data_IF_289371799524
#
_entry.id   IF_289371799524
#
_cell.length_a   1.000
_cell.length_b   1.000
_cell.length_c   1.000
_cell.angle_alpha   90.00
_cell.angle_beta   90.00
_cell.angle_gamma   90.00
#
_symmetry.space_group_name_H-M   'P 1'
#
loop_
_entity.id
_entity.type
_entity.pdbx_description
1 polymer ?
#
# COMPACT_ATOMS: atom_id res chain seq x y z
N UNK A 1 26.48 18.68 -5.73
CA UNK A 1 26.37 17.01 -6.55
C UNK A 1 26.78 16.79 -7.55
N UNK A 2 27.20 16.14 -8.36
CA UNK A 2 28.13 15.50 -9.50
C UNK A 2 27.12 15.08 -10.51
N UNK A 3 27.31 15.22 -11.38
CA UNK A 3 26.58 14.55 -12.80
C UNK A 3 26.02 13.30 -12.50
N UNK A 4 26.97 12.57 -12.35
CA UNK A 4 26.71 11.11 -12.38
C UNK A 4 25.75 10.99 -11.12
N UNK A 5 26.12 11.31 -9.97
CA UNK A 5 25.31 11.15 -8.74
C UNK A 5 23.57 10.94 -9.18
N UNK A 6 23.16 12.36 -10.51
CA UNK A 6 22.09 12.47 -10.76
C UNK A 6 21.34 11.24 -11.83
N UNK A 7 22.54 11.08 -12.26
CA UNK A 7 22.25 10.11 -13.72
C UNK A 7 21.97 8.27 -12.64
N UNK A 8 22.51 8.26 -11.76
CA UNK A 8 22.56 6.87 -10.85
C UNK A 8 20.92 7.32 -10.20
N UNK A 9 20.97 7.97 -9.50
CA UNK A 9 19.46 8.33 -8.62
C UNK A 9 18.43 8.24 -9.89
N UNK A 10 18.56 8.35 -11.13
CA UNK A 10 17.78 8.33 -12.26
C UNK A 10 17.49 7.04 -12.90
N UNK A 11 18.52 6.12 -12.78
CA UNK A 11 18.56 5.31 -12.96
C UNK A 11 17.74 3.99 -11.95
N UNK A 12 17.99 4.32 -10.51
CA UNK A 12 16.87 3.59 -9.16
C UNK A 12 15.64 3.91 -9.51
N UNK A 13 15.17 5.11 -9.72
CA UNK A 13 13.60 5.29 -9.78
C UNK A 13 13.02 4.64 -11.42
N UNK A 14 13.67 4.94 -12.17
CA UNK A 14 13.60 3.96 -13.34
C UNK A 14 13.14 2.18 -13.05
N UNK A 15 14.01 1.84 -12.42
CA UNK A 15 14.32 0.50 -12.38
C UNK A 15 12.94 0.43 -11.12
N UNK A 16 12.88 1.18 -9.79
CA UNK A 16 11.33 0.94 -9.45
C UNK A 16 10.24 0.92 -9.69
N UNK A 17 9.81 1.96 -10.89
CA UNK A 17 9.05 2.11 -12.01
C UNK A 17 9.07 0.50 -12.41
N UNK A 18 9.83 0.36 -13.02
CA UNK A 18 9.89 -0.74 -13.96
C UNK A 18 9.02 -2.21 -13.34
N UNK A 19 9.48 -2.50 -11.74
CA UNK A 19 9.07 -3.44 -11.29
C UNK A 19 7.51 -3.34 -10.66
N UNK A 20 7.45 -1.63 -10.36
CA UNK A 20 6.04 -1.36 -10.24
C UNK A 20 5.12 -1.61 -11.43
N UNK A 21 6.09 -1.56 -12.80
CA UNK A 21 4.94 -1.96 -13.69
C UNK A 21 4.49 -3.12 -14.05
N UNK A 22 5.66 -4.14 -13.92
CA UNK A 22 5.67 -5.63 -13.97
C UNK A 22 4.88 -6.09 -13.14
N UNK A 23 4.44 -5.65 -11.71
CA UNK A 23 3.78 -6.02 -10.82
C UNK A 23 1.84 -5.96 -10.68
N UNK A 24 2.22 -4.74 -11.54
CA UNK A 24 0.95 -4.26 -12.42
C UNK A 24 0.18 -5.11 -13.81
N UNK A 25 0.89 -5.53 -14.52
CA UNK A 25 0.72 -6.68 -15.06
C UNK A 25 -0.59 -7.81 -15.16
N UNK A 26 -2.03 -7.72 -15.00
CA UNK A 26 -2.45 -8.46 -14.85
C UNK A 26 -1.75 -9.82 -15.28
N UNK A 27 -1.84 -10.69 -14.53
CA UNK A 27 -1.88 -12.27 -15.31
C UNK A 27 -3.33 -12.31 -15.95
N UNK A 28 -3.41 -13.29 -17.20
CA UNK A 28 -4.44 -13.33 -18.03
C UNK A 28 -5.29 -13.77 -17.19
N UNK A 29 -6.12 -13.30 -17.01
CA UNK A 29 -7.48 -14.37 -16.78
C UNK A 29 -8.45 -14.74 -18.18
N UNK A 30 -8.79 -16.05 -18.00
CA UNK A 30 -9.76 -16.28 -19.17
C UNK A 30 -11.00 -15.85 -18.50
N UNK A 31 -11.72 -15.67 -19.47
CA UNK A 31 -13.00 -14.71 -19.09
C UNK A 31 -14.43 -15.14 -18.78
N UNK A 32 -14.19 -16.69 -17.98
CA UNK A 32 -15.05 -17.52 -17.31
C UNK A 32 -15.00 -17.81 -16.21
N UNK A 33 -13.67 -17.74 -15.60
CA UNK A 33 -13.66 -18.85 -14.79
C UNK A 33 -13.81 -17.66 -12.68
N UNK A 34 -14.83 -18.54 -12.66
CA UNK A 34 -14.81 -18.38 -10.80
C UNK A 34 -13.75 -18.80 -9.99
N UNK A 35 -12.88 -17.40 -9.07
CA UNK A 35 -12.34 -17.72 -8.78
C UNK A 35 -12.70 -18.30 -7.21
N UNK A 36 -11.75 -19.74 -7.33
CA UNK A 36 -11.40 -20.52 -5.94
C UNK A 36 -10.62 -20.90 -5.31
N UNK A 37 -10.73 -20.52 -3.85
CA UNK A 37 -9.24 -20.80 -2.84
C UNK A 37 -8.95 -22.21 -3.17
N UNK A 38 -7.88 -22.66 -3.15
CA UNK A 38 -7.36 -23.74 -2.87
C UNK A 38 -7.40 -24.30 -1.46
N UNK A 39 -6.67 -22.96 -0.82
CA UNK A 39 -5.97 -22.89 0.34
C UNK A 39 -7.03 -23.07 0.93
N UNK A 40 -6.91 -23.51 2.69
CA UNK A 40 -7.89 -23.73 3.64
C UNK A 40 -7.84 -21.91 4.94
N UNK A 41 -6.41 -21.40 4.23
CA UNK A 41 -6.46 -20.42 4.73
C UNK A 41 -6.99 -19.37 4.07
N UNK A 42 -8.01 -18.41 4.48
CA UNK A 42 -8.58 -17.18 4.07
C UNK A 42 -7.91 -16.44 4.38
N UNK A 43 -7.96 -14.93 3.86
CA UNK A 43 -7.48 -13.65 3.51
C UNK A 43 -7.49 -13.05 5.16
N UNK A 44 -8.43 -13.53 5.34
CA UNK A 44 -8.68 -12.53 6.46
C UNK A 44 -8.03 -13.01 7.98
N UNK A 45 -7.19 -14.44 7.83
CA UNK A 45 -6.53 -15.20 9.31
C UNK A 45 -5.10 -14.10 8.72
N UNK A 46 -5.15 -13.98 7.50
CA UNK A 46 -3.69 -13.61 7.21
C UNK A 46 -3.51 -11.71 7.89
N UNK A 47 -4.50 -10.73 7.62
CA UNK A 47 -4.83 -9.63 8.14
C UNK A 47 -4.14 -9.03 9.32
N UNK A 48 -3.76 -9.72 10.51
CA UNK A 48 -3.21 -9.41 11.55
C UNK A 48 -2.37 -9.26 11.91
N UNK A 49 -1.77 -10.46 11.20
CA UNK A 49 -0.10 -10.48 10.75
C UNK A 49 0.22 -9.43 9.85
N UNK A 50 -0.13 -9.25 8.55
CA UNK A 50 0.24 -8.20 7.56
C UNK A 50 0.44 -7.24 8.25
N UNK A 51 -1.05 -6.72 8.50
CA UNK A 51 -0.90 -5.31 9.37
C UNK A 51 0.01 -5.24 10.25
N UNK A 52 0.41 -6.17 11.52
CA UNK A 52 1.93 -5.84 11.76
C UNK A 52 2.79 -5.52 11.01
N UNK A 53 3.25 -6.45 10.18
CA UNK A 53 4.38 -6.20 9.52
C UNK A 53 4.42 -4.95 8.70
N UNK A 54 3.57 -4.43 7.79
CA UNK A 54 2.82 -3.40 7.07
C UNK A 54 3.60 -2.02 8.51
N UNK A 55 3.09 -1.83 9.37
CA UNK A 55 3.28 -0.96 10.64
C UNK A 55 5.05 -1.28 11.19
N UNK A 56 5.42 -2.51 10.90
CA UNK A 56 6.83 -2.29 11.36
C UNK A 56 7.71 -1.89 10.60
N UNK A 57 7.20 -2.35 9.25
CA UNK A 57 8.28 -1.90 8.23
C UNK A 57 8.00 -0.46 7.51
N UNK A 58 6.72 0.26 7.40
CA UNK A 58 6.90 1.67 7.33
C UNK A 58 7.14 2.54 8.77
N UNK A 59 7.10 1.87 9.68
CA UNK A 59 7.68 2.70 11.10
C UNK A 59 9.48 2.87 10.93
N UNK A 60 9.82 1.35 10.55
CA UNK A 60 11.69 1.61 10.43
C UNK A 60 11.80 2.35 9.30
N UNK A 61 10.99 2.34 7.77
CA UNK A 61 11.53 3.33 6.94
C UNK A 61 11.22 5.16 7.30
N UNK A 62 10.53 4.88 7.49
CA UNK A 62 10.28 6.47 7.81
C UNK A 62 11.06 6.97 8.90
N UNK A 63 11.37 6.50 9.79
CA UNK A 63 11.54 6.48 11.06
C UNK A 63 13.24 6.64 10.84
N UNK A 64 14.18 5.58 10.27
CA UNK A 64 15.33 5.59 9.87
C UNK A 64 15.49 6.64 8.48
N UNK A 65 14.67 6.65 7.31
CA UNK A 65 15.33 7.33 6.30
C UNK A 65 15.36 9.26 6.59
N UNK A 66 14.26 9.71 7.22
CA UNK A 66 13.58 11.06 7.29
C UNK A 66 14.33 11.43 8.48
N UNK A 67 15.05 10.33 9.46
CA UNK A 67 15.76 10.64 10.89
C UNK A 67 14.91 11.18 11.91
N UNK A 68 13.65 11.22 12.15
CA UNK A 68 12.89 11.39 13.14
C UNK A 68 12.93 11.38 14.38
N UNK A 69 13.61 12.00 15.29
CA UNK A 69 13.80 11.97 16.69
C UNK A 69 12.81 11.13 17.35
N UNK A 70 11.00 11.81 17.49
CA UNK A 70 10.26 11.42 18.01
C UNK A 70 9.70 9.86 17.45
N UNK A 71 9.98 8.90 18.22
CA UNK A 71 9.94 7.47 17.92
C UNK A 71 8.62 7.73 18.05
N UNK A 72 7.51 7.90 19.08
CA UNK A 72 6.00 7.58 19.29
C UNK A 72 5.44 8.32 18.07
N UNK A 73 5.56 9.30 17.83
CA UNK A 73 5.11 10.33 16.50
C UNK A 73 4.78 9.69 15.46
N UNK A 74 5.60 9.27 15.32
CA UNK A 74 6.37 8.20 13.77
C UNK A 74 4.97 6.75 14.33
N UNK A 75 5.22 6.07 15.18
CA UNK A 75 4.40 5.03 15.13
C UNK A 75 2.94 5.20 15.26
N UNK A 76 2.52 6.33 15.96
CA UNK A 76 1.29 6.92 16.01
C UNK A 76 0.78 7.20 14.53
N UNK A 77 1.65 7.77 13.52
CA UNK A 77 1.04 8.21 12.24
C UNK A 77 0.71 7.01 11.60
N UNK A 78 1.86 6.21 11.59
CA UNK A 78 1.93 4.99 11.12
C UNK A 78 0.42 3.72 11.29
N UNK A 79 0.02 3.95 12.66
CA UNK A 79 -0.72 3.24 12.92
C UNK A 79 -2.22 3.97 12.52
N UNK A 80 -2.06 5.23 12.79
CA UNK A 80 -3.80 6.31 12.33
C UNK A 80 -4.03 5.89 10.80
N UNK A 81 -2.62 5.97 10.02
CA UNK A 81 -2.56 6.19 8.36
C UNK A 81 -3.54 4.76 7.99
N UNK A 82 -2.67 3.37 8.75
CA UNK A 82 -3.18 2.25 8.35
C UNK A 82 -4.60 1.77 9.13
N UNK A 83 -4.76 2.29 10.40
CA UNK A 83 -6.05 1.81 10.52
C UNK A 83 -7.16 2.71 9.89
N UNK A 84 -6.97 4.29 9.16
CA UNK A 84 -7.76 4.83 8.34
C UNK A 84 -7.86 4.25 6.90
N UNK A 85 -6.97 3.71 6.15
CA UNK A 85 -6.87 3.22 5.26
C UNK A 85 -7.22 1.79 5.44
N UNK A 86 -7.47 1.27 6.36
CA UNK A 86 -8.12 -0.52 6.62
C UNK A 86 -10.02 -0.33 6.61
N UNK A 87 -9.97 1.03 6.88
CA UNK A 87 -11.39 1.39 7.39
C UNK A 87 -12.16 1.93 5.74
N UNK A 88 -11.68 2.57 4.97
CA UNK A 88 -12.19 3.14 3.62
C UNK A 88 -12.58 2.00 2.87
N UNK A 89 -12.79 1.01 2.89
CA UNK A 89 -13.15 0.04 2.33
C UNK A 89 -14.33 -0.35 2.47
N UNK A 90 -14.46 -0.40 4.23
CA UNK A 90 -15.83 -0.56 4.53
C UNK A 90 -16.79 0.37 4.66
N UNK A 91 -16.52 1.62 4.78
CA UNK A 91 -17.35 2.92 4.74
C UNK A 91 -17.92 3.27 3.13
N UNK A 92 -17.00 2.80 2.32
CA UNK A 92 -17.45 2.55 0.98
C UNK A 92 -18.72 1.53 0.49
N UNK A 93 -18.54 0.85 1.38
CA UNK A 93 -19.81 -0.64 1.14
C UNK A 93 -20.96 -0.14 2.15
N UNK A 94 -20.47 0.87 2.99
CA UNK A 94 -22.00 1.09 4.21
C UNK A 94 -22.95 2.42 3.47
N UNK A 95 -22.47 3.57 2.76
CA UNK A 95 -22.77 4.80 2.68
C UNK A 95 -23.59 4.23 0.73
N UNK A 96 -24.84 4.49 0.39
CA UNK A 96 -25.68 3.64 -0.67
C UNK A 96 -25.97 5.45 -1.19
N UNK A 97 -24.92 6.44 -1.40
CA UNK A 97 -25.13 7.49 -2.28
C UNK A 97 -24.32 7.27 -3.78
N UNK A 98 -25.09 8.24 -4.79
CA UNK A 98 -25.12 7.83 -5.72
C UNK A 98 -23.85 8.08 -6.90
N UNK A 99 -22.69 8.59 -5.94
CA UNK A 99 -21.34 8.77 -6.19
C UNK A 99 -20.58 7.08 -5.36
N UNK A 100 -21.31 7.42 -4.44
CA UNK A 100 -20.82 5.39 -3.64
C UNK A 100 -20.99 4.79 -4.57
N UNK A 101 -22.68 4.55 -4.94
CA UNK A 101 -22.92 3.08 -5.95
C UNK A 101 -22.15 3.32 -6.90
N UNK A 102 -21.24 4.22 -7.84
CA UNK A 102 -20.10 3.84 -9.08
C UNK A 102 -18.55 3.38 -8.46
N UNK A 103 -18.76 4.15 -7.30
CA UNK A 103 -17.53 3.34 -6.32
C UNK A 103 -17.70 1.71 -5.80
N UNK A 104 -18.68 1.47 -5.65
CA UNK A 104 -19.53 0.43 -5.13
C UNK A 104 -19.65 -0.78 -5.94
N UNK A 105 -19.68 -0.49 -7.33
CA UNK A 105 -19.74 -1.33 -8.05
C UNK A 105 -18.05 -1.32 -9.20
N UNK A 106 -17.28 -0.27 -8.98
CA UNK A 106 -15.75 -0.44 -9.25
C UNK A 106 -14.97 -1.54 -8.78
N UNK A 107 -15.65 -1.40 -6.95
CA UNK A 107 -15.05 -1.88 -5.60
C UNK A 107 -15.66 -3.32 -5.70
N UNK A 108 -16.83 -3.88 -6.00
CA UNK A 108 -17.54 -5.12 -6.25
C UNK A 108 -17.01 -5.85 -6.97
N UNK A 109 -17.05 -5.12 -8.07
CA UNK A 109 -16.10 -5.80 -9.64
C UNK A 109 -14.51 -6.15 -9.63
N UNK A 110 -14.10 -5.32 -8.42
CA UNK A 110 -12.72 -5.87 -7.88
C UNK A 110 -12.76 -7.26 -6.31
N UNK A 111 -12.68 -8.20 -6.80
CA UNK A 111 -12.42 -8.69 -6.10
C UNK A 111 -11.59 -8.64 -4.76
N UNK A 112 -12.15 -7.59 -3.23
CA UNK A 112 -11.37 -6.83 -2.41
C UNK A 112 -10.18 -8.14 -1.84
N UNK A 113 -10.30 -9.27 -1.83
CA UNK A 113 -9.85 -10.26 -1.48
C UNK A 113 -8.32 -10.42 -1.75
N UNK A 114 -7.95 -9.16 -3.27
CA UNK A 114 -7.14 -9.53 -3.98
C UNK A 114 -6.40 -8.12 -4.09
N UNK A 115 -5.03 -8.27 -3.41
CA UNK A 115 -4.13 -6.48 -2.85
C UNK A 115 -3.63 -6.26 -4.58
N UNK A 116 -4.31 -5.32 -5.22
CA UNK A 116 -4.10 -5.08 -6.46
C UNK A 116 -3.50 -3.39 -6.72
N UNK A 117 -3.12 -2.79 -8.11
CA UNK A 117 -2.70 -1.34 -8.25
C UNK A 117 -3.58 -0.71 -7.95
N UNK A 118 -4.88 -0.93 -7.70
CA UNK A 118 -6.44 0.01 -6.80
C UNK A 118 -6.22 0.24 -5.48
N UNK A 119 -5.72 -0.95 -5.24
CA UNK A 119 -5.48 -0.76 -3.39
C UNK A 119 -4.40 -0.09 -2.99
N UNK A 120 -3.23 0.02 -4.07
CA UNK A 120 -1.84 0.77 -3.83
C UNK A 120 -2.57 2.17 -3.59
N UNK A 121 -3.42 2.51 -4.73
CA UNK A 121 -3.60 3.95 -5.06
C UNK A 121 -4.15 4.18 -3.70
N UNK A 122 -5.07 3.47 -3.49
CA UNK A 122 -5.94 4.24 -2.20
C UNK A 122 -4.78 3.85 -0.84
N UNK A 123 -3.79 3.20 -0.43
CA UNK A 123 -3.19 3.42 0.27
C UNK A 123 -2.59 4.88 0.35
N UNK A 124 -1.89 4.88 -0.96
CA UNK A 124 -1.56 6.34 -1.11
C UNK A 124 -1.82 7.31 -0.94
N UNK A 125 -3.40 7.34 -0.96
CA UNK A 125 -3.84 8.58 -1.10
C UNK A 125 -4.39 8.96 0.37
N UNK A 126 -4.22 8.08 1.03
CA UNK A 126 -5.20 8.18 2.10
C UNK A 126 -3.28 8.13 3.63
N UNK A 127 -2.72 7.16 2.95
CA UNK A 127 -1.26 7.37 4.30
C UNK A 127 -0.28 8.26 3.97
N UNK A 128 -0.27 9.07 2.79
CA UNK A 128 0.69 9.73 2.23
C UNK A 128 0.58 11.45 3.14
N UNK A 129 -0.70 11.42 3.15
CA UNK A 129 -1.26 13.19 3.92
C UNK A 129 -0.93 12.43 5.20
N UNK A 130 -2.22 11.87 6.07
CA UNK A 130 -1.75 11.71 7.29
C UNK A 130 -0.52 11.56 7.95
N UNK A 131 0.31 10.43 7.18
CA UNK A 131 1.22 10.43 7.90
C UNK A 131 2.23 11.68 7.76
N UNK A 132 2.21 12.06 6.34
CA UNK A 132 2.87 13.53 6.33
C UNK A 132 2.59 14.72 6.94
N UNK A 133 1.19 15.18 7.86
CA UNK A 133 0.12 15.83 8.15
C UNK A 133 0.84 15.89 9.53
N UNK A 134 1.09 14.14 10.37
CA UNK A 134 1.33 13.96 11.80
C UNK A 134 2.65 14.47 12.10
N UNK A 135 3.65 14.08 11.06
CA UNK A 135 5.35 14.36 11.04
C UNK A 135 6.03 15.45 10.34
N UNK A 136 5.26 16.49 9.68
CA UNK A 136 5.89 17.34 8.61
C UNK A 136 6.85 17.96 9.71
N UNK A 137 6.53 18.60 11.37
CA UNK A 137 7.07 19.64 12.00
C UNK A 137 8.18 18.56 12.07
N UNK A 138 9.23 17.62 12.44
CA UNK A 138 10.43 16.65 12.69
C UNK A 138 10.81 16.55 11.17
N UNK A 139 10.57 17.23 10.22
CA UNK A 139 10.98 16.55 8.35
C UNK A 139 11.71 17.63 8.38
N UNK A 140 13.35 17.50 8.03
CA UNK A 140 14.25 18.64 7.83
C UNK A 140 13.71 18.90 5.58
N UNK A 141 13.80 17.37 5.69
CA UNK A 141 13.49 17.62 3.75
C UNK A 141 12.17 17.29 3.49
N UNK A 142 10.95 18.22 3.19
CA UNK A 142 9.48 17.84 3.03
C UNK A 142 9.18 17.32 1.78
N UNK A 143 10.24 17.04 0.61
CA UNK A 143 10.27 16.17 -0.44
C UNK A 143 10.37 15.25 -0.33
N UNK A 144 12.12 15.20 0.56
CA UNK A 144 12.10 13.71 0.08
C UNK A 144 11.00 12.75 1.21
N UNK A 145 10.19 13.49 2.22
CA UNK A 145 9.39 12.88 3.09
C UNK A 145 8.18 11.74 2.19
N UNK A 146 7.69 12.93 1.22
CA UNK A 146 6.74 12.23 0.44
C UNK A 146 7.17 10.55 -0.28
N UNK A 147 8.34 11.53 -0.53
CA UNK A 147 9.30 10.22 -1.77
C UNK A 147 9.14 8.98 -0.53
N UNK A 148 9.75 9.66 0.87
CA UNK A 148 10.12 7.99 1.67
C UNK A 148 8.75 7.44 1.94
N UNK A 149 7.80 8.01 2.59
CA UNK A 149 6.11 7.36 2.49
C UNK A 149 5.52 7.14 1.55
N UNK A 150 5.37 7.64 0.76
CA UNK A 150 5.17 6.68 -1.07
C UNK A 150 5.95 5.35 -0.91
N UNK A 151 7.22 5.75 -0.98
CA UNK A 151 8.23 4.21 -1.34
C UNK A 151 7.43 3.16 0.08
N UNK A 152 7.07 3.66 1.18
CA UNK A 152 7.25 3.09 2.32
C UNK A 152 6.04 1.83 2.15
N UNK A 153 5.16 2.81 1.58
CA UNK A 153 3.44 1.91 1.48
C UNK A 153 3.45 1.25 0.05
N UNK A 154 4.15 1.70 -0.65
CA UNK A 154 4.41 0.56 -2.05
C UNK A 154 5.11 -0.32 -1.52
N UNK A 155 6.35 -0.53 -0.77
CA UNK A 155 6.75 -1.62 -0.37
C UNK A 155 6.17 -2.49 0.53
N UNK A 156 5.10 -1.97 1.18
CA UNK A 156 4.28 -2.64 2.18
C UNK A 156 3.21 -3.10 1.58
N UNK A 157 2.99 -2.82 0.51
CA UNK A 157 1.47 -3.39 -0.61
C UNK A 157 1.92 -4.08 -1.40
N UNK A 158 3.17 -3.75 -1.90
CA UNK A 158 3.57 -5.32 -2.61
C UNK A 158 4.15 -6.94 -2.11
N UNK A 159 4.52 -6.21 -1.10
CA UNK A 159 4.84 -7.29 0.19
C UNK A 159 3.39 -8.26 0.75
N UNK A 160 2.43 -7.21 0.62
CA UNK A 160 0.91 -7.54 1.06
C UNK A 160 0.50 -8.86 -0.26
N UNK A 161 0.71 -8.16 -1.51
CA UNK A 161 0.19 -9.20 -2.70
C UNK A 161 1.13 -10.02 -2.93
N UNK A 162 2.29 -10.01 -2.32
CA UNK A 162 3.02 -11.65 -2.52
C UNK A 162 2.68 -12.29 -1.56
N UNK A 163 2.35 -12.01 -0.12
CA UNK A 163 2.40 -13.15 1.14
C UNK A 163 0.96 -13.66 0.65
N UNK A 164 -0.81 -12.51 0.10
CA UNK A 164 -1.29 -13.47 -0.47
C UNK A 164 -1.18 -14.18 -1.49
N UNK A 165 -0.55 -14.12 -2.21
CA UNK A 165 -0.17 -14.90 -3.65
C UNK A 165 0.07 -16.35 -3.08
N UNK A 166 1.25 -16.30 -2.11
CA UNK A 166 1.79 -17.30 -1.42
C UNK A 166 1.03 -18.27 -0.73
N UNK A 167 0.25 -17.57 0.15
CA UNK A 167 -0.23 -17.71 1.36
C UNK A 167 -2.03 -18.21 1.46
N UNK A 168 -2.42 -17.90 0.26
CA UNK A 168 -4.15 -17.91 -0.25
C UNK A 168 -3.79 -17.84 -1.85
N UNK A 169 -3.41 -19.36 -1.78
CA UNK A 169 -3.50 -20.09 -3.46
C UNK A 169 -5.05 -20.05 -3.88
N UNK A 170 -5.43 -19.17 -4.75
CA UNK A 170 -6.31 -19.68 -5.70
C UNK A 170 -6.01 -19.51 -7.17
N UNK A 171 -7.15 -20.53 -7.89
CA UNK A 171 -6.72 -19.97 -9.60
C UNK A 171 -7.87 -19.28 -10.48
N UNK A 172 -7.80 -18.37 -11.20
CA UNK A 172 -9.25 -18.27 -11.90
C UNK A 172 -9.26 -19.55 -12.82
#
# INVERSE_FOLDING_TARGET
MKKSDKIFARTKESILLIVLLVLCIPKVVYADSSWIWFTTTAPYQLLPFVAVLTIVIEYLMIKNILHIQNKKRVLIAVCISNLVSFMVPYFATYYQDGVYETIKQTFESMDFYTINSAYLFLTLIIECPIVYAIVQDEIHDKKKSLGVIAAANVVTTVMVAAIERIACRGSW
#
